data_IF_392701035659
#
_entry.id   IF_392701035659
#
_cell.length_a   1.000
_cell.length_b   1.000
_cell.length_c   1.000
_cell.angle_alpha   90.00
_cell.angle_beta   90.00
_cell.angle_gamma   90.00
#
_symmetry.space_group_name_H-M   'P 1'
#
loop_
_entity.id
_entity.type
_entity.pdbx_description
1 polymer ?
#
# COMPACT_ATOMS: atom_id res chain seq x y z
N UNK A 1 -14.62 -7.00 -10.95
CA UNK A 1 -13.93 -6.09 -9.83
C UNK A 1 -12.65 -7.09 -8.83
N UNK A 2 -11.43 -6.52 -9.60
CA UNK A 2 -10.69 -7.29 -8.83
C UNK A 2 -9.92 -6.31 -7.95
N UNK A 3 -9.19 -6.78 -6.68
CA UNK A 3 -8.87 -6.09 -5.73
C UNK A 3 -7.26 -7.13 -5.20
N UNK A 4 -6.44 -6.50 -4.71
CA UNK A 4 -5.48 -6.56 -3.90
C UNK A 4 -5.47 -6.93 -2.14
N UNK A 5 -5.40 -8.14 -1.74
CA UNK A 5 -6.17 -8.11 0.35
C UNK A 5 -4.45 -8.17 0.32
N UNK A 6 -4.07 -7.43 1.66
CA UNK A 6 -3.51 -7.94 2.32
C UNK A 6 -4.47 -8.35 4.26
N UNK A 7 -3.83 -9.55 4.93
CA UNK A 7 -3.93 -9.82 6.19
C UNK A 7 -3.47 -8.61 7.11
N UNK A 8 -3.79 -8.20 8.08
CA UNK A 8 -3.31 -7.71 9.14
C UNK A 8 -2.19 -7.90 9.94
N UNK A 9 -1.64 -9.08 10.09
CA UNK A 9 -0.32 -9.16 9.96
C UNK A 9 0.63 -8.65 8.96
N UNK A 10 0.41 -9.10 7.77
CA UNK A 10 1.33 -8.42 6.60
C UNK A 10 1.37 -7.09 6.02
N UNK A 11 0.22 -5.84 6.66
CA UNK A 11 0.34 -4.86 6.79
C UNK A 11 1.55 -4.19 7.94
N UNK A 12 0.95 -4.94 9.18
CA UNK A 12 1.63 -4.64 10.38
C UNK A 12 3.16 -5.20 9.80
N UNK A 13 3.80 -6.29 9.34
CA UNK A 13 5.64 -6.14 8.88
C UNK A 13 5.66 -5.54 7.99
N UNK A 14 4.68 -5.07 6.72
CA UNK A 14 5.22 -4.09 6.27
C UNK A 14 6.07 -2.83 6.46
N UNK A 15 5.28 -2.23 8.06
CA UNK A 15 5.30 -1.38 8.68
C UNK A 15 6.51 -1.36 9.55
N UNK A 16 6.67 -1.94 10.42
CA UNK A 16 7.44 -2.82 10.93
C UNK A 16 9.08 -2.42 10.39
N UNK A 17 8.88 -3.70 9.21
CA UNK A 17 10.04 -3.92 8.58
C UNK A 17 10.79 -2.55 7.62
N UNK A 18 10.13 -1.35 6.88
CA UNK A 18 9.87 -0.70 6.33
C UNK A 18 10.75 0.55 7.40
N UNK A 19 10.13 0.52 8.47
CA UNK A 19 10.58 1.53 9.30
C UNK A 19 12.63 0.95 10.02
N UNK A 20 12.81 -0.77 10.39
CA UNK A 20 13.80 -0.82 10.23
C UNK A 20 14.71 -0.65 8.84
N UNK A 21 14.33 -1.13 8.02
CA UNK A 21 15.17 -1.06 6.72
C UNK A 21 15.50 1.21 6.68
N UNK A 22 15.03 1.83 6.66
CA UNK A 22 15.12 2.97 7.11
C UNK A 22 16.18 3.63 7.86
N UNK A 23 16.18 2.88 8.88
CA UNK A 23 17.39 3.17 10.22
C UNK A 23 18.50 2.48 9.88
N UNK A 24 18.33 1.91 9.15
CA UNK A 24 19.72 0.66 8.49
C UNK A 24 20.63 1.65 8.08
N UNK A 25 19.86 2.67 6.66
CA UNK A 25 20.20 3.84 5.65
C UNK A 25 20.95 4.96 6.34
N UNK A 26 20.20 5.29 7.83
CA UNK A 26 20.56 6.41 8.86
C UNK A 26 21.54 6.48 9.21
N UNK A 27 22.00 5.72 9.03
CA UNK A 27 23.22 5.53 10.35
C UNK A 27 24.55 6.05 9.39
N UNK A 28 24.59 6.95 8.51
CA UNK A 28 25.90 7.82 7.70
C UNK A 28 25.55 8.82 7.12
N UNK A 29 25.01 9.96 8.41
CA UNK A 29 25.39 10.90 7.86
C UNK A 29 23.85 12.05 8.70
N UNK A 30 24.81 12.92 9.27
CA UNK A 30 23.77 13.83 9.97
C UNK A 30 23.85 13.60 11.54
N UNK A 31 24.39 14.42 12.63
CA UNK A 31 24.03 14.82 13.74
C UNK A 31 22.96 15.53 14.17
N UNK A 32 21.94 15.41 14.72
CA UNK A 32 20.80 16.33 15.22
C UNK A 32 19.57 15.60 16.35
N UNK A 33 19.68 15.66 17.46
CA UNK A 33 18.73 15.42 18.67
C UNK A 33 18.30 13.51 18.97
N UNK A 34 18.58 12.93 19.90
CA UNK A 34 18.43 11.71 19.80
C UNK A 34 17.36 11.68 20.90
N UNK A 35 16.79 10.77 20.58
CA UNK A 35 16.15 10.14 21.62
C UNK A 35 16.95 8.76 21.66
N UNK A 36 17.45 8.28 22.88
CA UNK A 36 18.68 6.87 22.79
C UNK A 36 17.36 5.80 23.04
N UNK A 37 17.88 4.82 22.59
CA UNK A 37 16.79 3.51 22.60
C UNK A 37 17.68 2.65 23.69
N UNK A 38 16.02 2.71 24.69
CA UNK A 38 16.03 2.10 25.50
C UNK A 38 16.29 0.89 25.72
N UNK A 39 16.89 -0.73 24.97
CA UNK A 39 16.16 -1.76 25.77
C UNK A 39 18.02 -2.55 24.49
N UNK A 40 18.71 -2.71 25.71
CA UNK A 40 20.21 -3.54 25.27
C UNK A 40 20.66 -3.10 27.13
N UNK A 41 20.30 -4.58 27.03
CA UNK A 41 20.81 -4.78 28.51
C UNK A 41 20.25 -6.36 28.58
N UNK A 42 20.73 -7.69 27.94
CA UNK A 42 20.90 -8.95 28.44
C UNK A 42 21.83 -9.60 27.86
N UNK A 43 23.22 -9.22 28.62
CA UNK A 43 24.62 -9.76 28.94
C UNK A 43 24.32 -11.15 29.48
N UNK A 44 24.73 -12.36 28.85
CA UNK A 44 24.48 -13.47 29.06
C UNK A 44 26.11 -14.64 28.46
N UNK A 45 27.00 -15.08 29.90
CA UNK A 45 28.27 -15.25 29.34
C UNK A 45 28.71 -16.80 28.59
N UNK A 46 29.46 -16.57 27.74
CA UNK A 46 30.30 -17.95 27.54
C UNK A 46 30.49 -19.24 26.79
N UNK A 47 30.43 -19.64 25.98
CA UNK A 47 31.53 -20.87 25.81
C UNK A 47 32.43 -20.83 24.70
N UNK A 48 33.66 -20.55 24.72
CA UNK A 48 34.54 -21.22 23.47
C UNK A 48 34.73 -22.64 23.44
N UNK A 49 34.06 -22.47 22.04
CA UNK A 49 34.78 -24.19 21.20
C UNK A 49 34.78 -23.54 19.95
N UNK A 50 35.99 -23.95 19.47
CA UNK A 50 36.89 -23.67 18.11
C UNK A 50 35.98 -24.41 16.97
N UNK A 51 36.48 -24.43 15.51
CA UNK A 51 35.99 -24.93 14.86
C UNK A 51 35.03 -24.38 13.69
N UNK A 52 35.56 -24.25 12.24
CA UNK A 52 34.98 -23.28 11.43
C UNK A 52 33.80 -23.77 10.86
N UNK A 53 33.34 -22.49 10.69
CA UNK A 53 32.81 -22.23 8.66
C UNK A 53 31.76 -21.20 9.03
N UNK A 54 32.82 -20.21 8.61
CA UNK A 54 32.55 -18.80 8.64
C UNK A 54 31.57 -18.39 7.09
N UNK A 55 30.30 -18.91 7.53
CA UNK A 55 29.38 -17.65 6.54
C UNK A 55 29.89 -16.37 7.10
N UNK A 56 30.19 -15.86 5.86
CA UNK A 56 30.01 -14.05 6.16
C UNK A 56 29.04 -13.96 6.60
N UNK A 57 28.82 -12.56 7.41
CA UNK A 57 27.43 -11.85 7.77
C UNK A 57 27.30 -11.27 6.17
N UNK A 58 26.18 -12.25 5.25
CA UNK A 58 25.24 -11.68 4.19
C UNK A 58 24.73 -9.79 4.43
N UNK A 59 26.02 -9.03 4.78
CA UNK A 59 25.85 -7.57 4.38
C UNK A 59 25.52 -7.33 3.34
N UNK A 60 23.69 -7.28 2.82
CA UNK A 60 22.98 -7.19 1.83
C UNK A 60 23.37 -5.39 1.71
N UNK A 61 24.48 -4.70 1.12
CA UNK A 61 24.48 -3.90 1.02
C UNK A 61 23.35 -3.04 0.02
N UNK A 62 21.65 -2.92 0.53
CA UNK A 62 20.97 -2.48 -0.06
C UNK A 62 20.95 -0.97 -0.41
N UNK A 63 21.37 -0.13 -1.70
CA UNK A 63 21.16 0.89 -1.92
C UNK A 63 20.17 1.62 -1.92
N UNK A 64 19.04 1.86 -1.05
CA UNK A 64 18.29 2.60 -0.73
C UNK A 64 18.45 3.75 -1.23
N UNK A 65 17.00 3.80 -2.23
CA UNK A 65 17.22 5.75 -2.90
C UNK A 65 17.29 6.41 -1.39
N UNK A 66 18.12 7.71 -1.18
CA UNK A 66 18.73 8.59 -0.52
C UNK A 66 16.90 9.59 -0.16
N UNK A 67 15.97 9.33 0.66
CA UNK A 67 15.23 10.53 0.46
C UNK A 67 13.85 9.62 1.61
N UNK A 68 12.29 9.49 1.05
CA UNK A 68 11.78 8.81 1.43
C UNK A 68 10.83 7.26 0.82
N UNK A 69 11.99 6.55 0.82
CA UNK A 69 11.32 5.17 -0.05
C UNK A 69 10.21 4.88 0.13
N UNK A 70 9.56 4.77 -1.11
CA UNK A 70 7.86 4.23 -1.31
C UNK A 70 8.26 2.47 -1.45
N UNK A 71 7.84 1.98 0.08
CA UNK A 71 7.72 0.34 -0.23
C UNK A 71 6.06 -0.57 -0.28
N UNK A 72 6.66 -1.28 -1.28
CA UNK A 72 4.99 -1.72 -1.82
C UNK A 72 4.90 -3.31 -1.32
N UNK A 73 4.44 -4.19 -0.64
CA UNK A 73 4.12 -5.13 -0.23
C UNK A 73 3.81 -6.42 -1.52
N UNK A 74 4.27 -7.35 -1.88
CA UNK A 74 3.82 -8.31 -2.88
C UNK A 74 2.55 -9.20 -2.61
N UNK A 75 1.43 -8.59 -2.82
CA UNK A 75 -0.07 -9.09 -2.60
C UNK A 75 -0.32 -10.25 -3.65
N UNK A 76 0.57 -10.94 -4.15
CA UNK A 76 0.34 -12.27 -4.86
C UNK A 76 -0.81 -11.41 -5.77
N UNK A 77 -1.61 -12.62 -5.92
CA UNK A 77 -2.45 -12.48 -6.97
C UNK A 77 -4.07 -11.57 -6.71
N UNK A 78 -4.28 -10.92 -8.25
CA UNK A 78 -5.48 -10.11 -7.73
C UNK A 78 -6.71 -10.90 -7.46
N UNK A 79 -7.86 -10.84 -6.50
CA UNK A 79 -9.07 -11.70 -6.39
C UNK A 79 -10.36 -10.95 -6.82
N UNK A 80 -10.75 -11.90 -7.36
CA UNK A 80 -12.43 -11.26 -7.57
C UNK A 80 -13.40 -11.06 -6.48
N UNK A 81 -13.84 -9.68 -6.58
CA UNK A 81 -15.21 -9.16 -5.49
C UNK A 81 -15.93 -10.69 -4.72
N UNK A 82 -16.70 -11.03 -5.92
CA UNK A 82 -17.59 -11.58 -6.66
C UNK A 82 -17.18 -12.85 -5.64
N UNK A 83 -15.98 -13.78 -5.80
CA UNK A 83 -15.30 -15.01 -5.40
C UNK A 83 -15.08 -14.76 -3.70
N UNK A 84 -14.63 -13.76 -3.76
CA UNK A 84 -14.46 -13.20 -2.22
C UNK A 84 -15.93 -13.39 -1.34
N UNK A 85 -16.80 -12.50 -1.79
CA UNK A 85 -17.98 -12.70 -0.82
C UNK A 85 -19.03 -14.30 -1.00
N UNK A 86 -18.61 -15.12 -2.09
CA UNK A 86 -19.26 -16.43 -2.00
C UNK A 86 -18.56 -17.05 -1.16
N UNK A 87 -16.69 -17.63 -1.05
CA UNK A 87 -16.06 -17.61 -0.30
C UNK A 87 -16.98 -17.50 1.40
N UNK A 88 -17.31 -16.26 1.67
CA UNK A 88 -17.34 -15.76 3.18
C UNK A 88 -18.81 -16.32 3.35
N UNK A 89 -20.10 -16.23 2.50
CA UNK A 89 -21.32 -16.71 2.59
C UNK A 89 -21.23 -18.82 2.96
N UNK A 90 -20.00 -18.82 2.42
CA UNK A 90 -19.69 -20.75 2.67
C UNK A 90 -19.41 -20.61 3.60
N UNK A 91 -18.16 -19.95 4.09
CA UNK A 91 -17.54 -20.19 5.27
C UNK A 91 -18.67 -20.17 6.81
N UNK A 92 -19.08 -19.48 6.22
CA UNK A 92 -20.80 -18.97 7.73
C UNK A 92 -21.91 -20.37 7.42
N UNK A 93 -21.56 -21.62 6.33
CA UNK A 93 -22.51 -22.64 6.63
C UNK A 93 -23.81 -21.61 5.82
N UNK A 94 -23.63 -20.92 4.52
CA UNK A 94 -24.58 -20.54 3.97
C UNK A 94 -24.45 -20.85 2.63
N UNK A 95 -25.33 -20.63 1.64
CA UNK A 95 -25.10 -21.21 0.12
C UNK A 95 -25.39 -19.89 -0.36
N UNK A 96 -24.46 -19.51 -1.27
CA UNK A 96 -24.25 -17.90 -1.96
C UNK A 96 -25.40 -17.83 -2.90
N UNK A 97 -26.07 -16.68 -3.17
CA UNK A 97 -27.07 -16.71 -4.38
C UNK A 97 -27.17 -15.32 -5.09
N UNK A 98 -26.70 -14.87 -6.26
CA UNK A 98 -26.56 -13.93 -7.07
C UNK A 98 -27.42 -13.56 -7.38
N UNK A 99 -27.61 -11.93 -7.05
CA UNK A 99 -28.61 -11.41 -7.32
C UNK A 99 -28.53 -10.03 -8.47
N UNK A 100 -29.11 -9.74 -9.33
CA UNK A 100 -28.94 -8.57 -10.09
C UNK A 100 -29.70 -6.96 -9.21
N UNK A 101 -28.55 -6.11 -9.20
CA UNK A 101 -29.87 -4.99 -8.92
C UNK A 101 -31.23 -4.75 -9.46
N UNK A 102 -31.22 -4.98 -10.20
CA UNK A 102 -32.75 -4.63 -11.22
C UNK A 102 -33.47 -5.23 -10.11
N UNK A 103 -33.12 -6.53 -9.53
CA UNK A 103 -34.22 -7.51 -9.03
C UNK A 103 -34.89 -7.02 -7.51
N UNK A 104 -34.86 -5.63 -7.22
CA UNK A 104 -35.56 -4.68 -6.67
C UNK A 104 -37.05 -5.40 -6.51
N UNK A 105 -37.73 -5.94 -7.34
CA UNK A 105 -38.89 -6.72 -6.98
C UNK A 105 -38.37 -7.53 -6.49
N UNK A 106 -38.70 -7.61 -5.11
CA UNK A 106 -39.27 -8.56 -4.50
C UNK A 106 -39.90 -9.74 -5.20
N UNK A 107 -38.85 -10.89 -5.56
CA UNK A 107 -38.77 -12.43 -5.33
C UNK A 107 -40.02 -12.61 -4.67
N UNK A 108 -41.41 -12.57 -4.65
CA UNK A 108 -42.64 -12.92 -3.82
C UNK A 108 -42.38 -14.34 -2.92
N UNK A 109 -41.25 -14.88 -3.10
CA UNK A 109 -40.93 -16.08 -2.77
C UNK A 109 -39.44 -15.79 -1.62
N UNK A 110 -39.25 -15.81 -0.27
CA UNK A 110 -38.04 -15.58 0.87
C UNK A 110 -37.21 -16.55 0.38
N UNK A 111 -36.06 -16.20 0.69
CA UNK A 111 -34.33 -16.92 0.36
C UNK A 111 -34.76 -18.55 1.22
N UNK A 112 -34.88 -19.11 0.33
CA UNK A 112 -34.64 -20.64 0.76
C UNK A 112 -33.45 -20.63 2.31
N UNK A 113 -34.02 -21.98 3.21
CA UNK A 113 -33.69 -21.23 4.84
C UNK A 113 -31.78 -21.83 4.11
N UNK A 114 -31.04 -20.97 4.76
CA UNK A 114 -29.50 -21.28 5.02
C UNK A 114 -28.90 -20.99 3.27
N UNK A 115 -29.71 -19.79 2.73
CA UNK A 115 -28.93 -19.07 1.64
C UNK A 115 -29.04 -17.73 2.24
N UNK A 116 -28.06 -16.73 1.47
CA UNK A 116 -27.60 -15.50 1.61
C UNK A 116 -27.29 -14.65 0.23
N UNK A 117 -28.33 -13.65 0.01
CA UNK A 117 -28.13 -13.15 -1.40
C UNK A 117 -27.05 -12.24 -1.25
N UNK A 118 -26.24 -12.65 -2.58
CA UNK A 118 -25.42 -11.28 -3.09
C UNK A 118 -25.96 -10.37 -4.23
N UNK A 119 -25.85 -9.39 -3.75
CA UNK A 119 -26.46 -8.63 -4.90
C UNK A 119 -25.67 -7.51 -5.15
N UNK A 120 -25.86 -7.27 -6.55
CA UNK A 120 -24.66 -5.98 -7.11
C UNK A 120 -25.34 -4.91 -6.80
N UNK A 121 -24.70 -3.95 -6.79
CA UNK A 121 -24.98 -2.44 -6.80
C UNK A 121 -24.57 -1.93 -7.55
N UNK A 122 -23.59 -2.71 -8.60
CA UNK A 122 -22.97 -1.69 -9.56
C UNK A 122 -21.73 -0.84 -8.98
N UNK A 123 -20.86 0.00 -9.78
CA UNK A 123 -19.41 0.58 -9.26
C UNK A 123 -19.95 1.87 -9.18
N UNK A 124 -18.94 2.31 -8.38
CA UNK A 124 -19.25 4.15 -7.43
C UNK A 124 -19.20 4.92 -8.77
N UNK A 125 -18.80 6.27 -8.90
CA UNK A 125 -18.36 6.82 -9.81
C UNK A 125 -17.44 7.15 -9.36
N UNK A 126 -16.23 6.69 -10.41
CA UNK A 126 -14.34 6.71 -9.89
C UNK A 126 -13.95 5.75 -9.53
N UNK A 127 -14.77 4.22 -9.40
CA UNK A 127 -14.20 3.39 -9.01
C UNK A 127 -13.29 1.90 -9.79
N UNK A 128 -12.31 2.15 -10.02
CA UNK A 128 -11.64 1.28 -11.10
C UNK A 128 -12.09 -0.38 -10.99
N UNK A 129 -12.16 -0.90 -12.06
CA UNK A 129 -12.61 -2.07 -12.09
C UNK A 129 -11.48 -3.20 -11.79
N UNK A 130 -10.05 -2.78 -11.62
CA UNK A 130 -9.15 -3.60 -11.60
C UNK A 130 -8.41 -2.67 -11.13
N UNK A 131 -7.41 -3.14 -10.15
CA UNK A 131 -6.80 -2.82 -9.02
C UNK A 131 -5.10 -3.14 -10.38
N UNK A 132 -3.83 -1.90 -9.81
CA UNK A 132 -2.39 -2.32 -10.47
C UNK A 132 -1.60 -2.22 -9.15
N UNK A 133 -0.73 -3.31 -8.55
CA UNK A 133 -0.53 -2.65 -7.35
C UNK A 133 1.07 -1.61 -7.50
N UNK A 134 1.46 -1.85 -8.90
CA UNK A 134 2.53 -1.41 -9.36
C UNK A 134 1.95 -0.64 -11.18
N UNK A 135 2.47 0.40 -11.97
CA UNK A 135 2.74 1.00 -13.30
C UNK A 135 3.81 -0.26 -13.79
N UNK A 136 3.73 -0.35 -15.18
CA UNK A 136 4.77 -0.86 -15.54
C UNK A 136 5.73 -0.30 -15.58
N UNK A 137 5.96 0.94 -15.46
CA UNK A 137 6.75 2.05 -15.43
C UNK A 137 7.69 2.47 -13.79
N UNK A 138 6.84 1.69 -13.08
CA UNK A 138 7.38 1.66 -11.95
C UNK A 138 8.77 0.48 -11.52
N UNK A 139 10.28 1.42 -11.06
CA UNK A 139 11.67 0.33 -11.00
C UNK A 139 10.82 0.08 -9.70
N UNK A 140 10.79 -1.00 -9.54
CA UNK A 140 10.70 -1.98 -7.97
C UNK A 140 11.69 -2.23 -7.82
N UNK A 141 12.25 -2.82 -7.16
CA UNK A 141 13.46 -3.46 -6.05
C UNK A 141 13.27 -4.28 -4.91
N UNK A 142 13.95 -5.74 -5.13
CA UNK A 142 13.53 -6.08 -3.57
C UNK A 142 13.88 -5.00 -2.50
N UNK A 143 13.46 -4.93 -1.21
CA UNK A 143 13.95 -4.14 -0.20
C UNK A 143 14.65 -5.52 0.72
N UNK A 144 15.31 -6.82 0.22
CA UNK A 144 15.63 -7.66 1.39
C UNK A 144 15.24 -8.63 1.64
N UNK A 145 13.69 -8.34 2.38
CA UNK A 145 12.70 -9.06 3.28
C UNK A 145 11.54 -9.58 1.70
N UNK A 146 11.23 -10.65 1.87
CA UNK A 146 10.17 -11.59 1.06
C UNK A 146 9.12 -10.45 1.66
N UNK A 147 8.67 -10.51 -0.29
CA UNK A 147 7.15 -9.79 -0.61
C UNK A 147 7.04 -8.48 -0.28
N UNK A 148 8.30 -7.90 0.15
CA UNK A 148 8.70 -6.17 0.21
C UNK A 148 9.31 -5.80 -0.75
N UNK A 149 9.10 -5.11 -1.90
CA UNK A 149 9.82 -4.53 -2.66
C UNK A 149 9.25 -2.79 -2.51
N UNK A 150 10.85 -2.02 -2.74
CA UNK A 150 10.78 -0.45 -2.59
C UNK A 150 10.65 -0.19 -4.21
N UNK A 151 10.18 1.28 -4.28
CA UNK A 151 10.32 1.80 -5.78
C UNK A 151 11.82 2.33 -5.37
N UNK A 152 12.42 2.10 -6.44
CA UNK A 152 13.42 3.02 -7.06
C UNK A 152 13.97 4.00 -8.06
N UNK A 153 12.88 4.28 -8.19
CA UNK A 153 12.95 5.32 -9.07
C UNK A 153 13.48 6.67 -8.98
N UNK A 154 13.46 7.94 -9.76
CA UNK A 154 14.59 8.84 -9.13
C UNK A 154 14.29 9.79 -8.19
N UNK A 155 14.79 10.10 -7.40
CA UNK A 155 14.42 11.33 -6.31
C UNK A 155 13.97 12.24 -7.29
N UNK A 156 13.13 13.55 -6.86
CA UNK A 156 12.93 14.66 -7.79
C UNK A 156 14.17 15.52 -7.01
N UNK A 157 14.87 16.49 -8.31
CA UNK A 157 16.12 17.41 -7.91
C UNK A 157 15.55 18.37 -8.16
N UNK A 158 16.10 19.57 -7.83
CA UNK A 158 16.45 20.99 -7.85
C UNK A 158 14.82 21.33 -8.29
N UNK A 159 15.06 21.53 -9.94
CA UNK A 159 13.33 22.70 -10.39
C UNK A 159 12.37 21.61 -10.18
N UNK A 160 12.39 20.13 -9.89
CA UNK A 160 11.18 19.60 -9.52
C UNK A 160 11.17 19.86 -8.54
N UNK A 161 11.65 19.79 -7.06
CA UNK A 161 11.41 19.95 -5.51
C UNK A 161 10.81 21.17 -5.64
N UNK A 162 11.06 22.77 -6.25
CA UNK A 162 10.39 24.01 -6.47
C UNK A 162 9.40 24.05 -6.80
N UNK A 163 8.89 22.87 -8.09
CA UNK A 163 7.46 22.47 -8.60
C UNK A 163 6.84 21.85 -7.56
N UNK A 164 6.96 20.71 -7.28
CA UNK A 164 6.68 20.46 -6.19
C UNK A 164 6.32 21.21 -4.59
N UNK A 165 6.90 22.23 -4.64
CA UNK A 165 6.39 22.87 -3.20
C UNK A 165 5.74 24.11 -3.40
N UNK A 166 5.79 24.34 -4.64
CA UNK A 166 5.03 25.20 -5.30
C UNK A 166 3.25 24.78 -5.51
N UNK A 167 3.55 23.65 -5.69
CA UNK A 167 1.75 23.04 -5.93
C UNK A 167 1.37 22.47 -4.99
N UNK A 168 2.25 22.34 -3.56
CA UNK A 168 1.38 22.26 -2.13
C UNK A 168 1.20 23.18 -1.29
N UNK A 169 2.11 24.51 -2.22
CA UNK A 169 1.28 25.85 -1.41
C UNK A 169 0.23 26.01 -2.02
N UNK A 170 -0.09 25.95 -3.82
CA UNK A 170 -1.04 26.33 -4.35
C UNK A 170 -2.45 25.59 -3.49
N UNK A 171 -2.21 24.27 -3.46
CA UNK A 171 -3.61 23.32 -3.16
C UNK A 171 -3.70 23.14 -1.66
N UNK A 172 -2.75 23.69 -0.99
CA UNK A 172 -3.11 24.68 0.35
C UNK A 172 -3.78 25.60 0.42
N UNK A 173 -3.85 26.47 -0.14
CA UNK A 173 -4.57 27.73 -0.37
C UNK A 173 -5.49 27.48 -0.85
N UNK A 174 -6.20 26.96 -2.04
CA UNK A 174 -7.06 26.74 -2.60
C UNK A 174 -7.86 25.75 -1.77
N UNK A 175 -7.46 24.93 -1.33
CA UNK A 175 -8.71 24.02 -0.12
C UNK A 175 -9.31 24.97 0.71
N UNK A 176 -8.46 25.70 1.47
CA UNK A 176 -9.47 26.84 2.50
C UNK A 176 -10.55 27.41 2.06
N UNK A 177 -10.45 27.70 0.51
CA UNK A 177 -11.59 28.45 -0.28
C UNK A 177 -12.85 28.01 -0.34
N UNK A 178 -13.05 26.51 -0.24
CA UNK A 178 -14.05 25.92 -0.16
C UNK A 178 -15.08 25.71 -1.59
N UNK A 179 -14.28 26.15 -2.54
CA UNK A 179 -14.77 26.60 -3.93
C UNK A 179 -14.01 25.42 -4.67
N UNK A 180 -15.41 24.40 -5.44
CA UNK A 180 -14.90 23.45 -6.08
C UNK A 180 -14.16 23.57 -7.89
N UNK A 181 -14.72 24.83 -8.02
CA UNK A 181 -14.29 24.81 -9.36
C UNK A 181 -12.53 25.37 -9.37
N UNK A 182 -12.64 25.98 -8.44
CA UNK A 182 -11.20 26.34 -7.93
C UNK A 182 -10.15 25.44 -7.70
N UNK A 183 -10.64 24.60 -6.99
CA UNK A 183 -9.55 22.77 -6.72
C UNK A 183 -9.77 22.75 -7.96
N UNK A 184 -10.61 22.04 -8.71
CA UNK A 184 -10.37 21.47 -9.96
C UNK A 184 -9.48 21.89 -11.14
N UNK A 185 -9.36 23.72 -11.29
CA UNK A 185 -9.11 24.21 -12.01
C UNK A 185 -7.38 24.18 -11.57
N UNK A 186 -7.00 24.19 -10.58
CA UNK A 186 -5.90 23.83 -9.47
C UNK A 186 -5.03 22.35 -9.92
N UNK A 187 -5.64 21.55 -9.65
CA UNK A 187 -5.69 20.25 -9.50
C UNK A 187 -5.36 19.91 -11.00
N UNK A 188 -6.40 19.96 -12.41
CA UNK A 188 -5.65 20.22 -13.61
C UNK A 188 -4.04 20.39 -14.01
N UNK A 189 -4.13 21.59 -13.45
CA UNK A 189 -2.81 22.05 -13.49
C UNK A 189 -1.71 21.30 -13.56
N UNK A 190 -1.44 20.34 -12.51
CA UNK A 190 -0.35 19.32 -12.01
C UNK A 190 -0.76 17.99 -12.30
N UNK A 191 -1.86 17.40 -13.01
CA UNK A 191 -2.20 16.50 -12.86
C UNK A 191 -3.41 17.08 -14.37
N UNK A 192 -2.57 16.74 -15.83
CA UNK A 192 -3.66 16.91 -17.35
C UNK A 192 -3.58 16.06 -17.58
N UNK A 193 -3.81 14.58 -16.99
CA UNK A 193 -4.46 13.43 -17.00
C UNK A 193 -5.86 13.37 -16.53
N UNK A 194 -6.21 14.60 -15.18
CA UNK A 194 -7.74 14.08 -15.04
C UNK A 194 -8.50 14.45 -15.62
N UNK A 195 -9.92 13.83 -15.56
CA UNK A 195 -10.38 13.62 -16.74
C UNK A 195 -11.44 15.06 -16.10
N UNK A 196 -12.22 15.62 -17.39
CA UNK A 196 -12.79 16.89 -17.24
C UNK A 196 -14.14 16.44 -16.42
N UNK A 197 -14.75 17.02 -15.39
CA UNK A 197 -15.56 16.46 -14.54
C UNK A 197 -17.30 16.56 -15.17
N UNK A 198 -18.02 15.63 -15.89
CA UNK A 198 -18.90 15.95 -16.07
C UNK A 198 -20.35 16.60 -15.21
#
# INVERSE_FOLDING_TARGET
MTRFFMTIPEAATLVIQSAALEQSVGGAGSGGTGVPPVLSSLSTPGSTDSGGTGVPPVRNSLSLPQGAPVFVLDMGQPVRIVDLAERFVRAHGFTPRLRPAASSASSSLPAPRGTLDITFTGTRPGEKLHEELAYDAELLRPAGYPGINFWAGPAPEGDDVKRISQMVAEMSAVRHSHDRRAVLAALRRYVPTLPAAE
#
